data_IF_206558216645
#
_entry.id   IF_206558216645
#
_cell.length_a   1.000
_cell.length_b   1.000
_cell.length_c   1.000
_cell.angle_alpha   90.00
_cell.angle_beta   90.00
_cell.angle_gamma   90.00
#
_symmetry.space_group_name_H-M   'P 1'
#
loop_
_entity.id
_entity.type
_entity.pdbx_description
1 polymer ?
#
# COMPACT_ATOMS: atom_id res chain seq x y z
N UNK A 1 58.87 10.14 -14.71
CA UNK A 1 59.08 8.88 -15.11
C UNK A 1 58.40 8.44 -13.82
N UNK A 2 57.70 7.71 -14.08
CA UNK A 2 56.58 6.58 -12.83
C UNK A 2 57.23 5.70 -12.16
N UNK A 3 57.00 5.20 -11.14
CA UNK A 3 56.68 4.31 -10.72
C UNK A 3 55.84 4.25 -9.78
N UNK A 4 54.16 3.67 -9.81
CA UNK A 4 53.36 3.53 -9.09
C UNK A 4 53.69 2.49 -7.97
N UNK A 5 53.41 2.25 -7.05
CA UNK A 5 53.24 1.35 -5.55
C UNK A 5 52.11 1.38 -5.20
N UNK A 6 51.24 0.71 -5.36
CA UNK A 6 49.31 0.64 -5.07
C UNK A 6 50.00 0.08 -3.32
N UNK A 7 49.57 1.00 -2.63
CA UNK A 7 49.00 0.01 -1.19
C UNK A 7 47.86 0.07 -1.01
N UNK A 8 47.10 -1.39 -0.34
CA UNK A 8 45.51 -1.55 -0.47
C UNK A 8 44.92 -0.66 0.61
N UNK A 9 44.37 0.26 0.41
CA UNK A 9 43.38 1.19 0.94
C UNK A 9 42.67 0.35 1.93
N UNK A 10 42.60 0.86 3.36
CA UNK A 10 41.76 0.54 4.31
C UNK A 10 40.21 -0.14 4.06
N UNK A 11 39.86 -1.28 4.73
CA UNK A 11 38.06 -1.41 4.76
C UNK A 11 37.42 -0.51 4.87
N UNK A 12 36.96 0.43 4.18
CA UNK A 12 35.34 0.71 4.41
C UNK A 12 34.21 -0.62 4.53
N UNK A 13 34.80 -0.63 6.03
CA UNK A 13 32.97 -1.46 6.42
C UNK A 13 32.02 -0.07 5.87
N UNK A 14 31.30 -0.43 4.33
CA UNK A 14 29.89 -0.03 4.18
C UNK A 14 29.02 -0.61 4.86
N UNK A 15 28.76 0.49 5.63
CA UNK A 15 27.36 1.00 5.26
C UNK A 15 26.78 0.80 4.51
N UNK A 16 25.96 -0.87 4.28
CA UNK A 16 25.32 -1.23 3.29
C UNK A 16 24.14 -0.02 2.98
N UNK A 17 23.90 1.08 2.45
CA UNK A 17 22.66 1.60 2.49
C UNK A 17 21.54 0.65 2.00
N UNK A 18 20.48 0.46 3.24
CA UNK A 18 19.63 -0.66 2.82
C UNK A 18 19.03 -0.14 1.73
N UNK A 19 19.28 -0.47 0.93
CA UNK A 19 18.62 -0.36 -0.59
C UNK A 19 17.18 0.00 0.09
N UNK A 20 15.95 0.84 -0.06
CA UNK A 20 14.44 0.53 0.32
C UNK A 20 13.84 -0.38 -0.27
N UNK A 21 13.45 -1.05 0.79
CA UNK A 21 12.47 -3.04 0.13
C UNK A 21 11.84 -2.55 -0.66
N UNK A 22 11.39 -3.42 -1.91
CA UNK A 22 10.97 -3.22 -2.47
C UNK A 22 9.27 -3.05 -2.16
N UNK A 23 8.36 -2.06 -2.04
CA UNK A 23 7.16 -2.42 -1.88
C UNK A 23 6.01 -3.53 -2.41
N UNK A 24 5.63 -4.25 -1.63
CA UNK A 24 5.15 -5.56 -2.11
C UNK A 24 3.44 -5.08 -3.35
N UNK A 25 3.18 -3.38 -3.06
CA UNK A 25 2.05 -2.63 -3.47
C UNK A 25 2.26 -1.95 -4.48
N UNK A 26 1.57 -2.12 -5.67
CA UNK A 26 1.55 -0.93 -6.71
C UNK A 26 -0.02 -0.21 -7.47
N UNK A 27 -0.23 0.48 -6.03
CA UNK A 27 -2.05 0.82 -6.63
C UNK A 27 -1.62 2.25 -8.51
N UNK A 28 -2.19 1.62 -8.98
CA UNK A 28 -2.55 2.02 -10.27
C UNK A 28 -2.86 3.75 -9.80
N UNK A 29 -2.44 4.64 -10.69
CA UNK A 29 -1.99 6.15 -10.85
C UNK A 29 -3.76 6.64 -10.77
N UNK A 30 -4.90 5.97 -11.30
CA UNK A 30 -6.30 6.42 -11.03
C UNK A 30 -6.52 6.57 -9.71
N UNK A 31 -6.05 6.17 -8.62
CA UNK A 31 -6.58 5.74 -6.95
C UNK A 31 -5.61 6.18 -6.69
N UNK A 32 -4.72 7.31 -7.12
CA UNK A 32 -3.50 7.70 -5.97
C UNK A 32 -4.32 9.10 -5.24
N UNK A 33 -3.78 9.62 -4.19
CA UNK A 33 -4.53 10.81 -3.19
C UNK A 33 -5.30 10.15 -1.96
N UNK A 34 -5.96 11.01 -1.32
CA UNK A 34 -6.87 10.43 -0.30
C UNK A 34 -8.17 10.07 -0.84
N UNK A 35 -8.59 9.07 0.01
CA UNK A 35 -10.15 8.41 -0.19
C UNK A 35 -11.24 8.07 1.14
N UNK A 36 -12.20 8.74 1.61
CA UNK A 36 -12.55 8.97 3.03
C UNK A 36 -14.19 8.16 2.51
N UNK A 37 -15.17 7.76 3.52
CA UNK A 37 -16.41 7.28 3.33
C UNK A 37 -17.38 9.03 4.20
N UNK A 38 -16.38 9.62 4.31
CA UNK A 38 -16.66 10.84 5.03
C UNK A 38 -15.95 12.30 4.58
N UNK A 39 -16.62 13.56 4.25
CA UNK A 39 -15.91 14.37 3.64
C UNK A 39 -14.87 15.17 4.41
N UNK A 40 -15.23 14.90 5.91
CA UNK A 40 -14.42 15.56 6.79
C UNK A 40 -13.58 14.43 7.31
N UNK A 41 -12.49 14.41 7.49
CA UNK A 41 -11.66 13.59 8.03
C UNK A 41 -11.75 12.78 9.63
N UNK A 42 -12.38 13.77 10.46
CA UNK A 42 -12.81 13.19 11.62
C UNK A 42 -13.64 12.93 12.35
N UNK A 43 -14.44 12.43 11.00
CA UNK A 43 -16.02 11.71 11.64
C UNK A 43 -15.70 10.70 10.54
N UNK A 44 -15.08 10.44 9.49
CA UNK A 44 -14.81 9.50 8.76
C UNK A 44 -14.53 7.74 9.55
N UNK A 45 -15.11 6.93 9.35
CA UNK A 45 -14.72 6.32 9.39
C UNK A 45 -13.33 4.96 9.26
N UNK A 46 -13.55 5.53 7.89
CA UNK A 46 -12.24 4.95 6.88
C UNK A 46 -12.11 5.80 6.22
N UNK A 47 -9.82 6.04 6.06
CA UNK A 47 -9.61 6.46 5.61
C UNK A 47 -8.65 6.10 4.53
N UNK A 48 -8.37 6.44 3.39
CA UNK A 48 -7.62 5.31 2.39
C UNK A 48 -6.55 6.24 2.09
N UNK A 49 -5.17 6.37 2.19
CA UNK A 49 -4.27 6.79 1.40
C UNK A 49 -3.35 6.33 0.30
N UNK A 50 -3.71 6.32 -0.79
CA UNK A 50 -2.43 5.83 -1.66
C UNK A 50 -1.58 6.14 -2.46
N UNK A 51 -0.87 5.83 -2.52
CA UNK A 51 0.95 6.35 -3.24
C UNK A 51 1.04 5.64 -4.41
N UNK A 52 2.32 5.57 -4.97
CA UNK A 52 2.62 4.91 -6.10
C UNK A 52 3.11 3.42 -5.17
N UNK A 53 3.90 3.26 -3.54
CA UNK A 53 4.38 1.83 -3.53
C UNK A 53 3.62 1.59 -2.12
N UNK A 54 2.69 2.17 -2.11
CA UNK A 54 2.10 2.31 -0.71
C UNK A 54 0.08 2.43 -0.75
N UNK A 55 -0.14 1.77 0.40
CA UNK A 55 -1.84 1.75 0.81
C UNK A 55 -1.63 2.39 2.53
N UNK A 56 -2.00 3.39 2.93
CA UNK A 56 -2.60 3.58 4.17
C UNK A 56 -3.85 3.89 4.73
N UNK A 57 -4.23 2.54 5.43
CA UNK A 57 -5.43 3.01 5.91
C UNK A 57 -5.87 3.95 7.47
N UNK A 58 -6.64 4.70 7.80
CA UNK A 58 -6.73 5.17 9.28
C UNK A 58 -7.99 5.60 8.76
N UNK A 59 -8.67 5.45 10.90
CA UNK A 59 -9.49 5.71 11.05
C UNK A 59 -10.31 5.10 12.40
N UNK A 60 -11.03 5.65 12.99
CA UNK A 60 -11.63 5.32 14.38
C UNK A 60 -10.23 4.58 15.23
N UNK A 61 -9.64 5.47 15.17
CA UNK A 61 -7.87 4.86 16.43
C UNK A 61 -7.49 3.97 15.63
N UNK A 62 -7.76 3.21 14.39
CA UNK A 62 -6.82 2.78 13.55
C UNK A 62 -6.09 3.28 12.72
N UNK A 63 -4.62 2.66 12.78
CA UNK A 63 -3.80 2.99 11.72
C UNK A 63 -2.86 1.77 11.38
N UNK A 64 -3.08 1.69 9.49
CA UNK A 64 -2.47 0.79 9.21
C UNK A 64 -1.73 0.76 7.85
N UNK A 65 -0.49 0.77 7.78
CA UNK A 65 0.60 1.21 6.87
C UNK A 65 0.93 -0.53 6.48
N UNK A 66 -0.13 -0.60 4.80
CA UNK A 66 0.20 -2.08 4.37
C UNK A 66 1.55 -2.24 3.78
N UNK A 67 2.33 -1.26 3.13
CA UNK A 67 4.13 -1.92 2.90
C UNK A 67 4.98 -1.83 4.00
N UNK A 68 4.54 -1.21 4.97
CA UNK A 68 5.34 -1.66 6.54
C UNK A 68 4.72 -2.69 7.27
N UNK A 69 3.93 -3.36 7.64
CA UNK A 69 2.71 -4.18 7.94
C UNK A 69 3.08 -5.93 7.23
N UNK A 70 2.99 -6.09 6.08
CA UNK A 70 3.03 -6.65 5.29
C UNK A 70 4.47 -6.51 4.21
N UNK A 71 5.94 -6.27 4.10
CA UNK A 71 6.86 -6.20 4.05
C UNK A 71 7.46 -7.70 3.50
N UNK A 72 6.79 -8.66 4.34
CA UNK A 72 7.46 -10.05 3.77
C UNK A 72 6.08 -11.15 3.77
N UNK A 73 5.09 -10.52 3.69
CA UNK A 73 3.89 -11.44 3.35
C UNK A 73 3.65 -11.02 1.67
N UNK A 74 3.38 -12.12 1.22
CA UNK A 74 2.86 -12.43 -0.53
C UNK A 74 1.39 -11.06 -0.49
N UNK A 75 1.47 -10.90 -1.34
CA UNK A 75 0.33 -9.91 -1.46
C UNK A 75 0.07 -10.57 -3.36
N UNK A 76 -1.16 -10.21 -3.77
CA UNK A 76 -1.15 -10.50 -5.10
C UNK A 76 -2.19 -9.20 -5.43
N UNK A 77 -1.87 -8.76 -6.69
CA UNK A 77 -2.46 -7.45 -7.35
C UNK A 77 -3.45 -7.64 -8.36
N UNK A 78 -4.70 -7.86 -8.39
CA UNK A 78 -5.34 -7.67 -10.26
C UNK A 78 -5.63 -6.43 -9.90
N UNK A 79 -4.78 -5.25 -10.67
CA UNK A 79 -4.96 -3.68 -11.66
C UNK A 79 -5.56 -3.86 -13.04
N UNK A 80 -6.45 -3.00 -13.25
CA UNK A 80 -6.97 -3.03 -14.11
C UNK A 80 -7.27 -1.35 -14.46
N UNK A 81 -8.17 -0.66 -15.37
CA UNK A 81 -8.54 0.69 -15.34
C UNK A 81 -9.66 0.93 -14.44
N UNK A 82 -10.40 -0.04 -13.80
CA UNK A 82 -11.32 0.32 -12.93
C UNK A 82 -11.37 -0.35 -12.36
N UNK A 83 -10.44 -1.13 -11.60
CA UNK A 83 -10.65 -2.10 -10.46
C UNK A 83 -8.76 -2.47 -9.94
N UNK A 84 -8.72 -2.10 -8.82
CA UNK A 84 -7.30 -2.37 -7.63
C UNK A 84 -7.94 -3.17 -6.99
N UNK A 85 -7.44 -4.41 -7.06
CA UNK A 85 -8.00 -5.51 -6.08
C UNK A 85 -6.59 -6.32 -5.45
N UNK A 86 -6.59 -6.21 -3.83
CA UNK A 86 -5.47 -6.61 -3.62
C UNK A 86 -5.36 -8.42 -2.40
N UNK A 87 -5.20 -9.38 -2.98
CA UNK A 87 -5.45 -10.16 -1.69
C UNK A 87 -4.21 -10.43 -0.95
N UNK A 88 -4.40 -10.87 0.13
CA UNK A 88 -3.15 -10.55 0.97
C UNK A 88 -3.50 -12.23 1.80
N UNK A 89 -2.62 -13.03 2.01
CA UNK A 89 -2.62 -14.61 2.64
C UNK A 89 -1.78 -14.39 4.00
N UNK A 90 -2.89 -14.93 5.28
CA UNK A 90 -2.22 -14.28 6.63
C UNK A 90 -2.90 -15.64 7.14
N UNK A 91 -2.17 -16.94 7.49
CA UNK A 91 -2.11 -18.04 8.43
C UNK A 91 -3.30 -18.66 8.17
N UNK A 92 -3.22 -19.12 6.45
CA UNK A 92 -4.43 -19.91 6.34
C UNK A 92 -5.63 -19.08 5.75
N UNK A 93 -5.63 -17.59 5.84
CA UNK A 93 -7.33 -16.92 5.73
C UNK A 93 -6.35 -16.02 5.07
N UNK A 94 -7.29 -16.02 3.39
CA UNK A 94 -7.08 -14.98 2.45
C UNK A 94 -7.94 -13.51 3.07
N UNK A 95 -7.12 -12.38 3.31
CA UNK A 95 -8.47 -11.48 2.89
C UNK A 95 -8.04 -10.57 1.91
N UNK A 96 -9.19 -10.23 0.89
CA UNK A 96 -9.15 -9.63 -0.15
C UNK A 96 -9.55 -8.08 0.42
N UNK A 97 -8.90 -6.65 -0.53
CA UNK A 97 -9.41 -5.41 -0.35
C UNK A 97 -9.83 -5.15 -1.95
N UNK A 98 -10.89 -4.66 -2.25
CA UNK A 98 -11.44 -4.65 -3.85
C UNK A 98 -11.27 -3.03 -3.78
N UNK A 99 -10.82 -1.96 -4.60
CA UNK A 99 -11.41 -0.70 -5.12
C UNK A 99 -11.93 -0.72 -6.31
N UNK A 100 -13.18 -0.39 -6.68
CA UNK A 100 -13.67 -0.27 -7.57
C UNK A 100 -13.65 1.13 -8.30
N UNK A 101 -13.81 1.83 -9.47
CA UNK A 101 -13.26 2.99 -9.92
C UNK A 101 -15.04 3.44 -10.69
N UNK A 102 -15.41 4.11 -9.86
CA UNK A 102 -16.76 4.74 -10.21
C UNK A 102 -16.82 6.06 -10.88
N UNK A 103 -15.90 6.82 -10.66
CA UNK A 103 -15.60 8.39 -11.51
C UNK A 103 -14.20 8.63 -10.70
N UNK A 104 -13.98 9.86 -11.20
CA UNK A 104 -12.80 10.73 -10.74
C UNK A 104 -12.77 11.40 -9.67
N UNK A 105 -13.78 10.98 -8.98
CA UNK A 105 -13.89 11.79 -7.16
C UNK A 105 -14.60 10.42 -6.86
N UNK A 106 -15.12 9.43 -7.21
CA UNK A 106 -15.51 7.93 -6.11
C UNK A 106 -15.12 7.21 -6.26
N UNK A 107 -15.03 6.07 -5.62
CA UNK A 107 -14.70 4.70 -5.63
C UNK A 107 -15.84 3.99 -5.06
N UNK A 108 -15.88 2.66 -4.98
CA UNK A 108 -16.56 1.45 -4.43
C UNK A 108 -15.31 0.68 -3.65
N UNK A 109 -14.97 0.66 -2.42
CA UNK A 109 -14.70 -0.37 -1.47
C UNK A 109 -15.19 -1.27 -0.73
N UNK A 110 -14.58 -2.57 -0.87
CA UNK A 110 -14.94 -4.01 -0.37
C UNK A 110 -13.70 -4.68 0.25
N UNK A 111 -14.03 -5.23 1.89
CA UNK A 111 -13.23 -5.73 2.24
C UNK A 111 -14.07 -7.22 2.10
N UNK A 112 -13.19 -8.13 2.06
CA UNK A 112 -13.82 -9.67 2.06
C UNK A 112 -12.98 -10.43 2.74
N UNK A 113 -13.30 -11.23 4.04
CA UNK A 113 -13.05 -12.07 4.88
C UNK A 113 -13.82 -13.10 5.34
N UNK A 114 -13.03 -14.08 5.83
CA UNK A 114 -14.42 -15.25 5.92
C UNK A 114 -14.95 -14.95 7.28
N UNK A 115 -14.78 -13.49 7.99
CA UNK A 115 -16.50 -13.29 8.94
C UNK A 115 -16.36 -11.98 8.75
N UNK A 116 -16.69 -11.33 7.75
CA UNK A 116 -16.59 -10.23 6.96
C UNK A 116 -17.94 -10.22 5.79
N UNK A 117 -19.10 -9.94 6.21
CA UNK A 117 -19.99 -9.92 5.51
C UNK A 117 -19.49 -8.78 4.63
N UNK A 118 -19.84 -9.17 3.54
CA UNK A 118 -19.59 -8.34 2.03
C UNK A 118 -20.81 -7.22 1.68
N UNK A 119 -20.25 -6.14 2.43
CA UNK A 119 -20.36 -4.66 2.66
C UNK A 119 -19.31 -3.82 1.76
N UNK A 120 -20.12 -3.28 0.70
CA UNK A 120 -19.45 -2.11 0.19
C UNK A 120 -19.68 -0.85 0.58
N UNK A 121 -18.77 -0.12 0.51
CA UNK A 121 -18.49 1.33 0.99
C UNK A 121 -18.38 2.12 0.25
N UNK A 122 -19.25 3.80 -0.05
CA UNK A 122 -18.58 4.61 -1.09
C UNK A 122 -17.46 5.18 -0.39
N UNK A 123 -16.39 5.56 -0.98
CA UNK A 123 -15.18 6.67 -0.70
C UNK A 123 -15.37 7.74 -2.21
N UNK A 124 -15.14 8.58 -0.81
CA UNK A 124 -15.15 10.12 -1.84
C UNK A 124 -13.37 10.74 -1.74
N UNK A 125 -12.90 11.01 -3.05
CA UNK A 125 -11.70 11.79 -2.57
C UNK A 125 -11.62 13.01 -2.25
N UNK A 126 -10.85 12.99 -1.37
CA UNK A 126 -10.58 14.21 -0.56
C UNK A 126 -9.54 15.28 -1.28
#
# INVERSE_FOLDING_TARGET
>A
MDAYYNFPYGVFRGLRKKSPEPSPFHPPNWIWGEWSDEPEPESAFITFIFTSNNIIMRGKGVYFNFKEALKNTPVEETITDTLYKVSIDIENNTVVYEFKKINGTTIQYTAIAPDIPDNSTTLIKL
#
